data_IF_431097511319
#
_entry.id   IF_431097511319
#
_cell.length_a   1.000
_cell.length_b   1.000
_cell.length_c   1.000
_cell.angle_alpha   90.00
_cell.angle_beta   90.00
_cell.angle_gamma   90.00
#
_symmetry.space_group_name_H-M   'P 1'
#
loop_
_entity.id
_entity.type
_entity.pdbx_description
1 polymer ?
#
# COMPACT_ATOMS: atom_id res chain seq x y z
N UNK A 1 -54.06 -28.66 22.85
CA UNK A 1 -52.82 -28.74 23.50
C UNK A 1 -51.95 -29.34 22.49
N UNK A 2 -51.42 -28.63 21.01
CA UNK A 2 -50.19 -28.75 19.85
C UNK A 2 -48.87 -28.36 20.10
N UNK A 3 -47.68 -29.06 20.29
CA UNK A 3 -46.59 -28.68 20.36
C UNK A 3 -46.34 -28.59 19.18
N UNK A 4 -46.09 -27.60 18.02
CA UNK A 4 -44.66 -27.38 17.45
C UNK A 4 -43.47 -27.82 17.28
N UNK A 5 -42.80 -28.52 17.69
CA UNK A 5 -41.37 -28.69 17.64
C UNK A 5 -41.17 -27.65 16.60
N UNK A 6 -40.33 -26.36 16.81
CA UNK A 6 -39.64 -25.96 15.60
C UNK A 6 -38.18 -26.55 15.30
N UNK A 7 -37.77 -27.48 14.28
CA UNK A 7 -36.73 -27.79 13.43
C UNK A 7 -35.93 -26.55 13.42
N UNK A 8 -35.25 -25.90 14.03
CA UNK A 8 -33.87 -25.58 13.11
C UNK A 8 -32.93 -26.47 13.63
N UNK A 9 -31.74 -26.80 12.42
CA UNK A 9 -30.53 -27.76 12.34
C UNK A 9 -29.36 -26.69 13.45
N UNK A 10 -28.65 -27.27 14.06
CA UNK A 10 -27.76 -26.30 14.60
C UNK A 10 -26.29 -25.93 13.75
N UNK A 11 -26.76 -24.88 13.90
CA UNK A 11 -25.49 -23.78 12.70
C UNK A 11 -23.46 -23.95 13.16
N UNK A 12 -23.80 -25.32 14.33
CA UNK A 12 -22.42 -25.54 14.59
C UNK A 12 -21.89 -26.98 14.77
N UNK A 13 -22.50 -27.89 13.46
CA UNK A 13 -22.09 -29.09 13.41
C UNK A 13 -20.34 -29.06 13.23
N UNK A 14 -19.65 -30.21 13.78
CA UNK A 14 -18.20 -30.43 13.10
C UNK A 14 -17.76 -30.99 12.06
N UNK A 15 -18.97 -31.02 11.51
CA UNK A 15 -19.47 -31.86 9.74
C UNK A 15 -19.21 -30.61 8.94
N UNK A 16 -19.57 -29.21 9.37
CA UNK A 16 -19.42 -27.83 8.39
C UNK A 16 -18.14 -27.31 8.79
N UNK A 17 -17.69 -27.84 9.76
CA UNK A 17 -16.16 -27.02 9.86
C UNK A 17 -15.68 -27.58 9.56
N UNK A 18 -15.36 -29.10 9.13
CA UNK A 18 -14.38 -29.84 8.13
C UNK A 18 -14.49 -29.35 6.62
N UNK A 19 -15.93 -29.45 6.04
CA UNK A 19 -16.52 -29.15 4.83
C UNK A 19 -15.51 -27.62 4.86
N UNK A 20 -15.43 -26.72 5.49
CA UNK A 20 -15.35 -25.53 5.29
C UNK A 20 -13.80 -25.34 5.39
N UNK A 21 -13.02 -26.07 6.27
CA UNK A 21 -12.11 -26.20 6.01
C UNK A 21 -11.12 -26.92 4.81
N UNK A 22 -12.06 -27.86 4.10
CA UNK A 22 -11.45 -28.63 3.31
C UNK A 22 -11.36 -27.67 1.67
N UNK A 23 -12.87 -27.03 1.08
CA UNK A 23 -12.52 -25.58 0.56
C UNK A 23 -12.04 -24.60 0.38
N UNK A 24 -11.40 -24.42 1.69
CA UNK A 24 -10.76 -22.96 1.80
C UNK A 24 -9.28 -23.77 1.75
N UNK A 25 -8.84 -25.15 1.56
CA UNK A 25 -7.65 -25.49 1.58
C UNK A 25 -7.71 -26.04 -0.09
N UNK A 26 -8.56 -26.00 -0.92
CA UNK A 26 -9.01 -26.22 -2.18
C UNK A 26 -8.64 -24.72 -2.78
N UNK A 27 -9.40 -24.03 -2.25
CA UNK A 27 -8.86 -22.81 -2.92
C UNK A 27 -7.88 -21.81 -2.28
N UNK A 28 -7.20 -22.12 -1.71
CA UNK A 28 -5.78 -22.05 -1.47
C UNK A 28 -4.94 -22.70 -1.95
N UNK A 29 -4.76 -23.66 -2.67
CA UNK A 29 -3.93 -24.58 -3.71
C UNK A 29 -4.22 -24.04 -4.92
N UNK A 30 -5.65 -23.82 -5.35
CA UNK A 30 -5.89 -23.10 -6.37
C UNK A 30 -5.31 -21.66 -6.63
N UNK A 31 -5.04 -21.04 -5.73
CA UNK A 31 -4.34 -19.88 -5.33
C UNK A 31 -2.45 -19.22 -5.96
N UNK A 32 -2.52 -20.48 -4.91
CA UNK A 32 -0.90 -20.89 -5.09
C UNK A 32 -0.68 -21.27 -6.41
N UNK A 33 -1.52 -22.27 -7.24
CA UNK A 33 -1.21 -22.70 -8.81
C UNK A 33 -1.42 -21.67 -9.41
N UNK A 34 -2.15 -20.47 -9.89
CA UNK A 34 -2.55 -19.63 -10.52
C UNK A 34 -1.38 -18.77 -10.50
N UNK A 35 -1.30 -18.02 -9.04
CA UNK A 35 -0.40 -16.84 -9.21
C UNK A 35 1.23 -17.03 -8.79
N UNK A 36 1.58 -18.40 -7.98
CA UNK A 36 3.41 -18.41 -7.53
C UNK A 36 3.47 -19.26 -8.56
N UNK A 37 2.85 -20.47 -9.06
CA UNK A 37 3.33 -21.15 -10.12
C UNK A 37 2.98 -21.22 -11.15
N UNK A 38 2.20 -20.28 -11.73
CA UNK A 38 1.86 -20.25 -13.19
C UNK A 38 0.56 -20.57 -13.70
N UNK A 39 0.28 -22.02 -13.44
CA UNK A 39 -1.26 -22.16 -13.63
C UNK A 39 -2.27 -21.83 -14.63
N UNK A 40 -2.83 -21.70 -15.30
CA UNK A 40 -3.77 -21.70 -15.47
C UNK A 40 -4.71 -22.72 -14.55
N UNK A 41 -6.15 -22.09 -14.28
CA UNK A 41 -6.98 -23.36 -13.18
C UNK A 41 -7.78 -23.93 -13.68
N UNK A 42 -7.45 -23.40 -15.04
CA UNK A 42 -8.54 -24.84 -16.02
C UNK A 42 -7.48 -25.94 -17.14
N UNK A 43 -6.28 -25.81 -16.13
CA UNK A 43 -5.76 -27.12 -16.85
C UNK A 43 -5.19 -27.88 -15.82
N UNK A 44 -6.15 -27.61 -14.80
CA UNK A 44 -6.00 -28.62 -13.50
C UNK A 44 -6.82 -29.38 -13.38
N UNK A 45 -7.04 -30.87 -13.33
CA UNK A 45 -8.52 -31.66 -13.61
C UNK A 45 -8.21 -31.87 -12.08
N UNK A 46 -9.70 -31.55 -11.36
CA UNK A 46 -10.31 -31.72 -9.96
C UNK A 46 -11.52 -32.57 -9.98
N UNK A 47 -11.35 -33.43 -8.90
CA UNK A 47 -12.58 -34.55 -9.12
C UNK A 47 -12.32 -34.67 -7.30
N UNK A 48 -14.02 -34.89 -7.36
CA UNK A 48 -14.36 -34.84 -5.65
C UNK A 48 -15.47 -36.25 -5.33
N UNK A 49 -15.00 -36.90 -4.73
CA UNK A 49 -15.86 -38.20 -4.28
C UNK A 49 -17.29 -37.71 -3.51
N UNK A 50 -18.38 -37.94 -3.89
CA UNK A 50 -19.35 -37.66 -2.80
C UNK A 50 -19.95 -38.90 -2.40
N UNK A 51 -19.99 -39.04 -1.46
CA UNK A 51 -20.42 -40.36 -0.05
C UNK A 51 -21.71 -40.57 -0.09
N UNK A 52 -21.69 -41.45 -0.71
CA UNK A 52 -23.51 -42.24 -1.38
C UNK A 52 -24.46 -42.21 -0.40
N UNK A 53 -24.66 -41.14 0.34
CA UNK A 53 -26.02 -41.05 1.23
C UNK A 53 -26.84 -40.01 1.18
N UNK A 54 -28.00 -40.29 0.75
CA UNK A 54 -28.49 -38.65 0.37
C UNK A 54 -29.13 -37.84 1.59
N UNK A 55 -28.28 -36.35 1.05
CA UNK A 55 -27.89 -35.51 2.13
C UNK A 55 -26.88 -35.11 2.81
N UNK A 56 -26.08 -35.35 2.20
CA UNK A 56 -24.24 -34.97 1.85
C UNK A 56 -23.70 -33.84 1.16
N UNK A 57 -24.09 -32.45 1.04
CA UNK A 57 -24.04 -31.43 0.57
C UNK A 57 -22.50 -31.01 0.24
N UNK A 58 -21.66 -31.77 1.14
CA UNK A 58 -20.15 -31.86 1.67
C UNK A 58 -19.33 -32.64 0.55
N UNK A 59 -18.25 -32.74 -0.29
CA UNK A 59 -17.42 -33.81 -0.47
C UNK A 59 -16.23 -33.86 0.77
N UNK A 60 -16.39 -35.44 -0.04
CA UNK A 60 -15.53 -36.31 1.39
C UNK A 60 -14.08 -35.75 1.52
N UNK A 61 -13.58 -35.52 0.71
CA UNK A 61 -12.11 -35.42 -0.18
C UNK A 61 -11.91 -34.68 -1.61
N UNK A 62 -10.85 -33.65 -1.76
CA UNK A 62 -10.45 -33.57 -3.18
C UNK A 62 -9.40 -34.06 -3.57
N UNK A 63 -8.99 -34.61 -5.19
CA UNK A 63 -8.02 -35.08 -5.71
C UNK A 63 -8.00 -34.37 -6.51
N UNK A 64 -6.35 -33.62 -7.13
CA UNK A 64 -6.44 -32.61 -7.72
C UNK A 64 -5.00 -32.75 -9.02
N UNK A 65 -4.89 -32.77 -10.21
CA UNK A 65 -4.22 -33.39 -10.99
C UNK A 65 -3.60 -32.12 -11.42
N UNK A 66 -2.23 -31.85 -11.41
CA UNK A 66 -1.67 -31.12 -12.22
C UNK A 66 -0.78 -31.42 -12.96
N UNK A 67 -0.74 -31.11 -14.47
CA UNK A 67 0.37 -31.20 -15.66
C UNK A 67 1.61 -31.12 -15.44
N UNK A 68 2.58 -31.95 -15.69
CA UNK A 68 3.70 -31.67 -16.04
C UNK A 68 3.79 -30.61 -17.10
N UNK A 69 4.89 -29.40 -16.45
CA UNK A 69 5.17 -28.41 -16.96
C UNK A 69 6.83 -28.48 -17.47
N UNK A 70 7.30 -28.57 -18.51
CA UNK A 70 8.39 -28.59 -19.37
C UNK A 70 9.38 -27.37 -19.32
N UNK A 71 8.75 -26.48 -19.52
CA UNK A 71 9.62 -24.84 -19.59
C UNK A 71 9.89 -24.77 -17.97
N UNK A 72 9.25 -24.88 -17.07
CA UNK A 72 9.90 -24.79 -15.72
C UNK A 72 10.44 -25.88 -14.53
N UNK A 73 10.53 -27.18 -15.35
CA UNK A 73 11.15 -28.55 -14.92
C UNK A 73 10.01 -28.74 -14.12
N UNK A 74 8.64 -28.25 -13.58
CA UNK A 74 8.23 -28.87 -12.42
C UNK A 74 7.35 -30.12 -13.04
N UNK A 75 7.94 -31.09 -11.94
CA UNK A 75 7.29 -32.41 -12.66
C UNK A 75 5.72 -32.83 -11.92
N UNK A 76 4.95 -33.24 -12.88
CA UNK A 76 3.50 -33.30 -12.56
C UNK A 76 3.16 -33.98 -11.18
N UNK A 77 2.15 -33.61 -10.91
CA UNK A 77 1.47 -33.73 -9.47
C UNK A 77 0.28 -33.72 -9.01
N UNK A 78 0.16 -35.04 -8.19
CA UNK A 78 -1.13 -35.41 -7.81
C UNK A 78 -1.45 -34.91 -6.18
N UNK A 79 -2.71 -34.24 -5.92
CA UNK A 79 -2.84 -33.58 -4.70
C UNK A 79 -4.42 -34.36 -3.77
N UNK A 80 -4.34 -35.10 -3.12
CA UNK A 80 -5.21 -35.53 -2.48
C UNK A 80 -5.69 -34.70 -0.86
N UNK A 81 -6.33 -33.74 -1.29
CA UNK A 81 -6.78 -33.48 0.24
C UNK A 81 -7.79 -33.90 0.69
N UNK A 82 -7.77 -34.01 1.94
CA UNK A 82 -8.59 -35.06 3.29
C UNK A 82 -8.39 -34.16 4.73
N UNK A 83 -9.57 -33.88 5.04
CA UNK A 83 -9.91 -32.83 6.24
C UNK A 83 -8.76 -32.71 7.16
N UNK A 84 -8.56 -33.64 7.61
CA UNK A 84 -6.84 -33.61 8.47
C UNK A 84 -5.35 -33.83 7.93
N UNK A 85 -5.79 -33.82 6.53
CA UNK A 85 -3.85 -34.41 5.83
C UNK A 85 -4.29 -33.90 4.20
N UNK A 86 -3.19 -33.68 3.93
CA UNK A 86 -2.74 -32.95 2.30
C UNK A 86 -1.96 -34.24 1.89
N UNK A 87 -2.01 -35.21 0.63
CA UNK A 87 -1.29 -36.01 0.32
C UNK A 87 -0.60 -35.39 -0.81
N UNK A 88 0.61 -35.34 -1.12
CA UNK A 88 1.31 -34.84 -2.75
C UNK A 88 1.67 -35.75 -3.08
N UNK A 89 1.56 -36.40 -4.33
CA UNK A 89 2.70 -37.66 -5.25
C UNK A 89 2.64 -36.63 -6.43
N UNK A 90 4.35 -37.83 -6.98
CA UNK A 90 4.34 -37.39 -8.22
C UNK A 90 4.12 -37.74 -9.06
N UNK A 91 3.35 -37.39 -10.18
CA UNK A 91 2.24 -38.31 -10.87
C UNK A 91 3.11 -39.32 -11.55
N UNK A 92 4.09 -39.30 -11.82
CA UNK A 92 4.86 -40.66 -13.04
C UNK A 92 5.36 -41.23 -11.81
N UNK A 93 6.25 -40.54 -10.61
CA UNK A 93 6.87 -42.02 -9.89
C UNK A 93 5.71 -43.24 -9.64
N UNK A 94 4.79 -42.22 -9.28
CA UNK A 94 3.18 -43.04 -9.02
C UNK A 94 3.03 -44.11 -9.65
N UNK A 95 2.96 -43.56 -10.75
CA UNK A 95 2.66 -44.96 -12.22
C UNK A 95 3.49 -45.88 -12.45
N UNK A 96 4.79 -45.65 -11.82
CA UNK A 96 6.05 -46.78 -12.12
C UNK A 96 6.05 -47.58 -10.66
N UNK A 97 5.93 -47.29 -9.73
CA UNK A 97 5.51 -47.86 -8.57
C UNK A 97 4.53 -48.72 -8.62
N UNK A 98 3.34 -48.79 -9.28
CA UNK A 98 2.28 -49.58 -9.04
C UNK A 98 1.86 -49.53 -10.69
N UNK A 99 2.79 -50.61 -11.61
CA UNK A 99 2.26 -51.33 -12.91
C UNK A 99 1.03 -52.49 -13.13
N UNK A 100 0.99 -52.79 -12.25
CA UNK A 100 0.14 -54.18 -12.15
C UNK A 100 -1.79 -53.84 -11.54
N UNK A 101 -1.96 -52.30 -11.31
CA UNK A 101 -3.58 -52.08 -10.83
C UNK A 101 -3.24 -50.79 -11.69
N UNK A 102 -4.01 -50.54 -13.22
CA UNK A 102 -4.47 -49.53 -13.87
C UNK A 102 -5.69 -48.96 -12.89
N UNK A 103 -5.49 -48.51 -11.57
CA UNK A 103 -6.36 -48.10 -11.03
C UNK A 103 -6.11 -46.25 -11.10
N UNK A 104 -7.11 -45.58 -11.79
CA UNK A 104 -6.55 -44.35 -11.54
C UNK A 104 -6.71 -43.80 -9.85
N UNK A 105 -5.52 -43.02 -9.30
CA UNK A 105 -4.93 -42.28 -7.86
C UNK A 105 -6.75 -42.20 -7.58
N UNK A 106 -7.26 -41.86 -8.42
CA UNK A 106 -8.97 -41.04 -8.07
C UNK A 106 -9.89 -42.41 -7.13
N UNK A 107 -9.44 -43.74 -7.04
CA UNK A 107 -9.71 -44.81 -6.76
C UNK A 107 -9.25 -45.56 -5.60
N UNK A 108 -8.39 -44.68 -5.21
CA UNK A 108 -7.79 -45.78 -4.07
C UNK A 108 -8.02 -44.83 -2.77
N UNK A 109 -8.34 -45.43 -1.87
CA UNK A 109 -8.80 -44.68 -0.59
C UNK A 109 -7.67 -43.98 0.10
N UNK A 110 -7.94 -43.51 1.40
CA UNK A 110 -6.60 -42.70 2.02
C UNK A 110 -5.81 -43.67 2.80
N UNK A 111 -5.75 -44.08 3.31
CA UNK A 111 -5.30 -45.64 4.11
C UNK A 111 -4.45 -46.26 2.90
N UNK A 112 -4.83 -46.71 1.35
CA UNK A 112 -4.11 -47.08 0.77
C UNK A 112 -3.19 -46.16 0.40
N UNK A 113 -3.31 -44.86 -0.43
CA UNK A 113 -2.58 -43.90 -0.68
C UNK A 113 -1.41 -43.63 0.54
N UNK A 114 -1.89 -43.64 1.70
CA UNK A 114 -0.73 -43.74 3.07
C UNK A 114 0.19 -44.87 2.85
N UNK A 115 -0.24 -46.09 2.68
CA UNK A 115 0.09 -47.06 2.70
C UNK A 115 1.41 -47.08 1.02
N UNK A 116 1.00 -46.72 0.25
CA UNK A 116 1.41 -46.52 -1.20
C UNK A 116 3.24 -45.54 -0.64
N UNK A 117 2.65 -44.08 -0.02
CA UNK A 117 4.29 -43.61 0.52
C UNK A 117 4.71 -44.25 1.61
N UNK A 118 4.56 -44.97 2.42
CA UNK A 118 5.57 -46.14 3.24
C UNK A 118 6.13 -46.95 2.27
N UNK A 119 5.50 -47.79 1.66
CA UNK A 119 6.19 -48.69 0.39
C UNK A 119 7.46 -48.07 -0.02
N UNK A 120 6.73 -46.94 -1.06
CA UNK A 120 7.80 -45.98 -1.65
C UNK A 120 7.75 -44.49 -1.31
N UNK A 121 8.75 -43.89 -0.09
CA UNK A 121 8.87 -42.49 -0.04
C UNK A 121 8.69 -42.25 -1.01
N UNK A 122 9.88 -41.48 -2.14
CA UNK A 122 10.24 -40.83 -3.38
C UNK A 122 8.60 -41.23 -3.94
N UNK A 123 7.37 -41.39 -3.76
CA UNK A 123 6.44 -41.39 -4.56
C UNK A 123 5.25 -40.18 -4.41
N UNK A 124 5.65 -40.05 -2.99
CA UNK A 124 4.44 -39.34 -2.49
C UNK A 124 5.03 -38.93 -1.03
N UNK A 125 4.15 -37.74 -0.32
CA UNK A 125 4.55 -37.03 0.55
C UNK A 125 3.15 -36.55 1.37
N UNK A 126 3.36 -36.59 2.92
CA UNK A 126 2.28 -36.61 3.66
C UNK A 126 2.26 -35.24 4.34
N UNK A 127 1.69 -34.22 4.12
CA UNK A 127 1.59 -32.77 4.68
C UNK A 127 0.39 -32.85 5.53
N UNK A 128 0.43 -32.61 6.90
CA UNK A 128 -0.34 -32.43 7.79
C UNK A 128 -1.06 -31.27 8.04
N UNK A 129 -2.18 -31.06 8.57
CA UNK A 129 -2.85 -29.59 8.51
C UNK A 129 -2.35 -28.67 9.84
N UNK A 130 -1.86 -27.93 9.44
CA UNK A 130 -0.91 -27.23 10.61
C UNK A 130 -0.11 -25.74 10.40
N UNK A 131 0.67 -25.15 11.47
CA UNK A 131 1.04 -24.17 11.40
C UNK A 131 2.24 -23.74 10.13
N UNK A 132 2.41 -25.29 9.20
CA UNK A 132 3.88 -24.90 8.42
C UNK A 132 2.77 -25.15 6.96
N UNK A 133 1.42 -26.00 7.32
CA UNK A 133 0.95 -26.35 6.33
C UNK A 133 1.38 -25.64 4.18
N UNK A 134 1.29 -24.98 4.59
CA UNK A 134 1.65 -23.73 3.40
C UNK A 134 2.88 -24.05 3.19
N UNK A 135 3.94 -23.80 3.70
CA UNK A 135 5.42 -23.70 3.14
C UNK A 135 5.73 -24.91 2.66
N UNK A 136 4.90 -25.90 3.69
CA UNK A 136 5.25 -27.46 2.98
C UNK A 136 4.90 -27.69 2.32
N UNK A 137 3.56 -27.62 1.42
CA UNK A 137 2.85 -27.21 0.29
C UNK A 137 3.71 -26.46 -1.28
N UNK A 138 4.18 -25.75 -0.52
CA UNK A 138 5.04 -24.95 -2.22
C UNK A 138 6.37 -26.08 -1.96
N UNK A 139 6.80 -25.95 -0.87
CA UNK A 139 8.05 -26.95 -1.04
C UNK A 139 7.76 -28.64 -1.99
N UNK A 140 6.44 -29.19 -2.02
CA UNK A 140 5.96 -29.94 -2.14
C UNK A 140 6.07 -30.12 -3.72
N UNK A 141 5.06 -28.93 -4.08
CA UNK A 141 4.73 -28.37 -5.99
C UNK A 141 6.44 -28.21 -5.83
N UNK A 142 7.13 -27.54 -6.00
CA UNK A 142 8.21 -27.01 -6.50
C UNK A 142 9.41 -27.80 -6.54
N UNK A 143 10.02 -28.85 -5.68
CA UNK A 143 10.88 -29.61 -5.30
C UNK A 143 10.30 -31.13 -5.79
N UNK A 144 11.66 -31.69 -5.96
CA UNK A 144 11.06 -33.13 -6.11
C UNK A 144 10.99 -33.71 -4.80
N UNK A 145 10.15 -34.69 -4.35
CA UNK A 145 9.92 -35.40 -3.32
C UNK A 145 10.74 -35.55 -2.35
N UNK A 146 11.89 -36.31 -2.75
CA UNK A 146 13.31 -36.59 -1.54
C UNK A 146 13.62 -35.02 -1.18
N UNK A 147 13.75 -33.78 -1.99
CA UNK A 147 14.28 -32.88 -1.65
C UNK A 147 13.07 -32.23 -0.75
N UNK A 148 12.15 -31.82 -1.25
CA UNK A 148 10.89 -31.60 -0.38
C UNK A 148 10.57 -32.30 0.85
N UNK A 149 11.36 -33.51 1.14
CA UNK A 149 11.11 -34.21 2.39
C UNK A 149 12.45 -33.70 3.34
N UNK A 150 13.41 -33.36 2.58
CA UNK A 150 14.63 -33.06 3.48
C UNK A 150 14.37 -31.36 4.13
N UNK A 151 14.18 -31.01 3.34
CA UNK A 151 13.68 -29.61 3.49
C UNK A 151 12.72 -29.20 4.69
N UNK A 152 11.70 -30.22 4.65
CA UNK A 152 10.54 -29.91 5.48
C UNK A 152 10.66 -31.00 7.12
N UNK A 153 11.85 -31.83 7.11
CA UNK A 153 12.27 -32.50 7.70
C UNK A 153 13.03 -31.71 8.69
N UNK A 154 14.12 -30.57 7.99
CA UNK A 154 15.27 -29.92 8.95
C UNK A 154 14.10 -29.11 9.53
N UNK A 155 13.41 -28.16 8.64
CA UNK A 155 12.53 -27.39 8.98
C UNK A 155 11.80 -27.77 10.52
N UNK A 156 11.12 -29.10 10.26
CA UNK A 156 10.75 -29.46 11.75
C UNK A 156 11.69 -29.81 13.01
N UNK A 157 12.73 -30.28 12.66
CA UNK A 157 13.88 -29.96 13.39
C UNK A 157 14.37 -28.94 13.95
N UNK A 158 14.74 -27.64 13.29
CA UNK A 158 15.17 -27.00 13.65
C UNK A 158 14.26 -26.02 14.52
N UNK A 159 12.96 -26.45 13.85
CA UNK A 159 11.63 -25.74 14.85
C UNK A 159 11.44 -26.37 16.60
N UNK A 160 11.73 -27.64 16.65
CA UNK A 160 11.99 -28.58 17.98
C UNK A 160 13.23 -28.10 18.58
N UNK A 161 14.08 -28.06 17.97
CA UNK A 161 15.43 -27.51 18.71
C UNK A 161 15.35 -26.13 19.25
N UNK A 162 14.91 -25.02 18.76
CA UNK A 162 14.50 -23.92 19.01
C UNK A 162 13.39 -23.52 19.62
N UNK A 163 13.19 -24.30 21.13
CA UNK A 163 12.14 -24.14 21.75
C UNK A 163 11.96 -22.14 22.18
N UNK A 164 11.52 -21.38 21.54
CA UNK A 164 10.84 -19.48 21.58
C UNK A 164 10.73 -19.24 20.47
N UNK A 165 9.17 -18.44 21.25
CA UNK A 165 8.64 -17.75 20.10
C UNK A 165 8.83 -17.17 18.75
N UNK A 166 9.78 -17.30 18.65
CA UNK A 166 10.69 -16.70 17.33
C UNK A 166 10.49 -17.18 15.82
N UNK A 167 10.30 -18.73 15.66
CA UNK A 167 10.28 -19.14 14.84
C UNK A 167 8.06 -19.36 14.57
N UNK A 168 7.84 -18.75 15.55
CA UNK A 168 5.79 -19.19 15.24
C UNK A 168 5.65 -18.18 14.13
N UNK A 169 6.51 -17.64 13.15
CA UNK A 169 6.13 -16.92 11.89
C UNK A 169 6.63 -17.33 10.60
N UNK A 170 6.40 -18.61 10.47
CA UNK A 170 6.69 -19.08 9.87
C UNK A 170 5.87 -19.47 8.72
N UNK A 171 5.93 -19.16 7.38
CA UNK A 171 5.59 -18.69 6.29
C UNK A 171 4.00 -19.47 6.39
N UNK A 172 2.99 -18.67 5.65
CA UNK A 172 1.38 -19.02 5.86
C UNK A 172 0.61 -18.31 6.14
N UNK A 173 0.98 -16.60 6.32
CA UNK A 173 -0.42 -15.73 5.76
C UNK A 173 0.58 -14.79 5.88
N UNK A 174 1.62 -14.04 5.11
CA UNK A 174 1.50 -12.81 4.18
C UNK A 174 0.21 -11.53 4.59
N UNK A 175 0.66 -11.59 5.69
CA UNK A 175 -0.57 -10.06 6.21
C UNK A 175 0.10 -8.88 5.73
N UNK A 176 -0.51 -7.78 5.87
CA UNK A 176 -0.02 -6.35 5.85
C UNK A 176 1.03 -6.13 6.63
N UNK A 177 0.41 -6.50 8.14
CA UNK A 177 1.37 -6.25 8.91
C UNK A 177 3.32 -6.72 9.09
N UNK A 178 2.76 -8.16 8.36
CA UNK A 178 3.98 -8.63 8.06
C UNK A 178 4.86 -8.03 7.01
N UNK A 179 3.94 -7.20 6.41
CA UNK A 179 4.68 -6.57 4.71
C UNK A 179 5.51 -5.93 5.31
N UNK A 180 4.70 -5.00 6.23
CA UNK A 180 5.14 -3.78 6.93
C UNK A 180 6.22 -3.96 7.70
N UNK A 181 6.19 -4.75 8.52
CA UNK A 181 7.39 -5.27 9.11
C UNK A 181 9.00 -5.44 7.97
N UNK A 182 8.61 -5.98 7.12
CA UNK A 182 9.56 -6.71 6.39
C UNK A 182 10.51 -5.63 5.47
N UNK A 183 9.60 -4.80 5.02
CA UNK A 183 9.89 -3.46 3.82
C UNK A 183 10.44 -2.12 4.76
N UNK A 184 9.93 -2.57 6.74
CA UNK A 184 10.31 -0.98 6.83
C UNK A 184 9.20 0.08 7.06
N UNK A 185 8.26 -0.50 6.20
CA UNK A 185 7.10 0.52 6.34
C UNK A 185 5.85 0.67 7.06
N UNK A 186 4.96 1.31 7.44
CA UNK A 186 3.92 1.60 8.03
C UNK A 186 2.85 0.58 7.49
N UNK A 187 1.75 -0.07 8.22
CA UNK A 187 0.85 -1.37 7.50
C UNK A 187 0.13 -0.11 6.92
N UNK A 188 -0.51 1.17 7.07
CA UNK A 188 -1.18 1.94 6.44
C UNK A 188 -0.43 2.00 4.64
N UNK A 189 0.42 2.14 4.77
CA UNK A 189 1.27 2.32 3.40
C UNK A 189 1.49 1.02 2.58
N UNK A 190 1.27 -0.18 2.66
CA UNK A 190 1.06 -0.84 1.95
C UNK A 190 -0.24 -1.24 2.07
N UNK A 191 -1.47 -0.58 2.78
CA UNK A 191 -2.99 -1.12 2.40
C UNK A 191 -2.88 0.08 0.79
N UNK A 192 -2.71 1.21 1.48
CA UNK A 192 -2.37 1.92 0.02
C UNK A 192 -2.21 1.87 -1.19
N UNK A 193 -1.07 1.65 -1.07
CA UNK A 193 -0.30 0.60 -2.44
C UNK A 193 -1.17 0.04 -2.42
N UNK A 194 -1.89 -0.99 -1.97
CA UNK A 194 -2.73 -2.09 -2.43
C UNK A 194 -3.88 -1.31 -3.14
N UNK A 195 -4.64 -0.18 -2.66
CA UNK A 195 -5.43 0.47 -3.22
C UNK A 195 -4.82 1.11 -4.41
N UNK A 196 -3.80 1.46 -4.92
CA UNK A 196 -3.27 2.16 -5.79
C UNK A 196 -3.46 1.29 -7.43
N UNK A 197 -4.10 1.85 -8.35
CA UNK A 197 -4.61 1.20 -9.45
C UNK A 197 -3.26 0.86 -10.58
N UNK A 198 -2.33 1.91 -10.48
CA UNK A 198 -1.37 1.42 -11.06
C UNK A 198 -0.31 0.11 -10.63
N UNK A 199 -0.42 -0.32 -9.49
CA UNK A 199 0.03 -0.97 -8.64
C UNK A 199 -1.05 -2.48 -8.59
N UNK A 200 -1.86 -2.44 -8.75
CA UNK A 200 -2.89 -3.31 -7.95
C UNK A 200 -3.10 -4.50 -9.67
N UNK A 201 -3.16 -3.52 -10.93
CA UNK A 201 -2.72 -4.30 -12.17
C UNK A 201 -1.59 -5.27 -12.46
N UNK A 202 -0.22 -4.70 -11.48
CA UNK A 202 0.81 -5.58 -11.05
C UNK A 202 0.66 -6.42 -10.31
N UNK A 203 0.39 -6.32 -9.19
CA UNK A 203 0.21 -7.32 -7.89
C UNK A 203 -0.98 -8.58 -8.73
N UNK A 204 -1.52 -8.61 -9.13
CA UNK A 204 -2.83 -9.41 -9.70
C UNK A 204 -4.17 -9.55 -8.62
N UNK A 205 -4.52 -10.52 -8.59
CA UNK A 205 -5.63 -10.63 -7.51
C UNK A 205 -5.10 -11.03 -6.08
N UNK A 206 -5.80 -10.59 -5.11
CA UNK A 206 -5.48 -10.53 -3.62
C UNK A 206 -6.34 -11.36 -2.97
N UNK A 207 -6.19 -12.47 -2.59
CA UNK A 207 -7.36 -13.20 -1.68
C UNK A 207 -6.93 -12.27 0.00
N UNK A 208 -8.97 -12.35 0.59
CA UNK A 208 -8.94 -11.91 1.42
C UNK A 208 -9.37 -12.93 2.17
N UNK A 209 -9.11 -13.30 3.65
CA UNK A 209 -9.57 -14.03 4.31
C UNK A 209 -10.33 -13.74 5.71
N UNK A 210 -11.38 -13.87 5.89
CA UNK A 210 -12.28 -13.25 7.43
C UNK A 210 -11.64 -14.07 8.58
N UNK A 211 -11.12 -13.05 9.50
CA UNK A 211 -11.22 -14.08 10.58
C UNK A 211 -11.46 -13.13 11.94
N UNK A 212 -13.09 -13.61 12.31
CA UNK A 212 -13.74 -12.62 13.21
C UNK A 212 -13.96 -11.95 12.60
N UNK A 213 -13.85 -10.61 12.90
CA UNK A 213 -14.38 -9.44 12.43
C UNK A 213 -13.86 -8.59 11.27
N UNK A 214 -12.20 -9.17 11.60
CA UNK A 214 -11.03 -8.86 10.37
C UNK A 214 -10.90 -9.43 9.37
N UNK A 215 -11.16 -8.70 8.32
CA UNK A 215 -10.08 -9.11 6.81
C UNK A 215 -8.80 -9.02 6.80
N UNK A 216 -8.19 -10.24 6.43
CA UNK A 216 -6.92 -10.07 6.19
C UNK A 216 -6.27 -10.37 4.99
N UNK A 217 -5.67 -9.37 4.00
CA UNK A 217 -4.97 -9.86 2.74
C UNK A 217 -3.96 -10.61 2.83
N UNK A 218 -4.19 -11.84 2.28
CA UNK A 218 -2.86 -12.65 2.10
C UNK A 218 -1.91 -12.49 0.29
N UNK A 219 -0.58 -12.16 0.85
CA UNK A 219 0.06 -11.30 -0.09
C UNK A 219 1.28 -12.65 -0.55
N UNK A 220 1.37 -12.96 -1.60
CA UNK A 220 2.48 -13.73 -2.13
C UNK A 220 3.80 -13.17 -2.10
N UNK A 221 5.15 -14.18 -2.06
CA UNK A 221 6.59 -13.82 -2.48
C UNK A 221 6.30 -12.74 -3.40
N UNK A 222 6.12 -13.44 -4.76
CA UNK A 222 5.98 -12.39 -5.82
C UNK A 222 5.54 -10.87 -5.42
N UNK A 223 4.13 -10.98 -4.72
CA UNK A 223 3.82 -9.74 -4.38
C UNK A 223 4.40 -8.69 -3.72
N UNK A 224 4.97 -9.18 -2.73
CA UNK A 224 5.60 -8.33 -1.99
C UNK A 224 6.98 -8.46 -2.39
N UNK A 225 7.92 -8.65 -3.20
CA UNK A 225 8.84 -8.34 -4.38
C UNK A 225 8.34 -7.32 -5.19
N UNK A 226 7.24 -6.87 -5.85
CA UNK A 226 6.65 -5.79 -6.88
C UNK A 226 6.17 -4.73 -5.40
N UNK A 227 5.72 -4.89 -4.50
CA UNK A 227 5.46 -4.25 -3.47
C UNK A 227 6.82 -3.06 -2.92
N UNK A 228 7.73 -4.07 -2.82
CA UNK A 228 9.09 -3.80 -2.34
C UNK A 228 9.98 -2.85 -3.68
N UNK A 229 9.73 -3.10 -4.77
CA UNK A 229 10.39 -2.54 -6.14
C UNK A 229 8.86 -1.35 -5.81
N UNK A 230 7.65 -1.21 -5.78
CA UNK A 230 7.29 0.04 -5.96
C UNK A 230 7.32 0.90 -4.76
N UNK A 231 7.96 0.64 -3.62
CA UNK A 231 8.07 1.16 -2.32
C UNK A 231 9.95 1.60 -2.18
N UNK A 232 10.29 1.03 -3.33
CA UNK A 232 12.07 1.84 -2.91
C UNK A 232 11.79 3.25 -3.16
N UNK A 233 12.51 3.60 -2.59
CA UNK A 233 12.50 5.03 -2.22
C UNK A 233 13.69 5.18 -3.10
N UNK A 234 12.91 6.14 -4.12
CA UNK A 234 14.26 6.73 -5.12
C UNK A 234 14.59 8.34 -4.15
N UNK A 235 15.63 8.52 -3.38
CA UNK A 235 15.63 9.30 -2.39
C UNK A 235 16.26 10.45 -3.62
N UNK A 236 15.82 11.94 -3.46
CA UNK A 236 15.75 12.71 -4.27
C UNK A 236 17.00 13.20 -4.12
N UNK A 237 17.54 13.59 -5.30
CA UNK A 237 19.06 13.86 -5.49
C UNK A 237 19.48 15.36 -4.34
N UNK A 238 21.24 15.29 -3.79
CA UNK A 238 21.32 16.27 -3.17
C UNK A 238 21.14 17.74 -3.77
N UNK A 239 20.63 18.24 -2.80
CA UNK A 239 20.14 19.68 -2.72
C UNK A 239 18.83 19.84 -3.60
N UNK A 240 17.87 19.05 -4.15
CA UNK A 240 16.64 19.34 -3.81
C UNK A 240 15.63 19.36 -2.83
N UNK A 241 14.66 20.32 -3.23
CA UNK A 241 13.81 20.67 -1.80
C UNK A 241 12.43 20.71 -2.34
N UNK A 242 11.44 20.00 -1.16
CA UNK A 242 10.14 20.19 -1.41
C UNK A 242 9.74 21.41 -1.54
N UNK A 243 8.60 21.91 -2.16
CA UNK A 243 7.99 23.34 -1.99
C UNK A 243 8.02 23.94 -0.64
N UNK A 244 7.60 23.09 0.32
CA UNK A 244 7.59 23.70 1.99
C UNK A 244 9.20 23.92 2.40
N UNK A 245 10.14 23.01 1.56
CA UNK A 245 11.47 23.24 1.95
C UNK A 245 11.98 24.94 1.11
N UNK A 246 11.49 24.51 0.06
CA UNK A 246 11.73 26.01 -1.15
C UNK A 246 11.23 27.20 -0.16
N UNK A 247 9.86 27.13 -0.01
CA UNK A 247 9.21 28.19 1.14
C UNK A 247 9.91 28.42 2.61
N UNK A 248 10.51 27.52 2.78
CA UNK A 248 11.53 28.20 4.38
C UNK A 248 12.78 28.90 3.83
N UNK A 249 13.21 28.19 2.88
CA UNK A 249 14.38 28.78 2.93
C UNK A 249 14.28 30.16 2.29
N UNK A 250 13.41 30.54 1.93
CA UNK A 250 13.24 31.43 1.12
C UNK A 250 12.70 32.87 2.52
N UNK A 251 12.07 31.79 3.33
CA UNK A 251 11.61 32.68 3.92
C UNK A 251 10.17 33.23 3.78
N UNK A 252 9.06 32.73 3.03
CA UNK A 252 7.95 33.13 2.25
C UNK A 252 7.12 32.02 2.66
N UNK A 253 5.40 32.09 2.23
CA UNK A 253 4.46 31.01 2.64
C UNK A 253 4.92 29.90 1.52
N UNK A 254 4.20 28.95 1.46
CA UNK A 254 4.34 27.99 0.88
C UNK A 254 3.23 28.20 -0.66
N UNK A 255 1.97 28.96 -0.65
CA UNK A 255 1.52 29.48 -1.59
C UNK A 255 2.08 30.66 -2.55
N UNK A 256 2.87 31.72 -1.54
CA UNK A 256 3.44 32.03 -2.67
C UNK A 256 4.23 31.40 -3.43
N UNK A 257 5.13 30.54 -3.02
CA UNK A 257 5.73 29.90 -3.69
C UNK A 257 4.97 29.50 -5.30
N UNK A 258 4.05 28.52 -4.78
CA UNK A 258 3.08 28.12 -5.76
C UNK A 258 2.58 29.27 -6.68
N UNK A 259 2.23 30.48 -6.72
CA UNK A 259 2.09 31.38 -6.85
C UNK A 259 3.03 31.49 -8.47
N UNK A 260 4.19 31.77 -7.44
CA UNK A 260 5.80 32.11 -8.38
C UNK A 260 5.58 31.39 -9.67
N UNK A 261 5.67 29.56 -9.17
CA UNK A 261 6.00 28.48 -10.51
C UNK A 261 4.58 28.55 -10.80
N UNK A 262 3.32 28.65 -10.46
CA UNK A 262 2.26 29.07 -11.37
C UNK A 262 2.62 29.99 -13.19
N UNK A 263 2.91 31.24 -12.24
CA UNK A 263 3.56 32.43 -13.07
C UNK A 263 5.04 32.46 -14.10
N UNK A 264 5.86 31.36 -13.22
CA UNK A 264 7.10 30.97 -14.14
C UNK A 264 6.67 30.36 -15.04
N UNK A 265 5.47 29.11 -15.28
CA UNK A 265 5.07 28.56 -16.12
C UNK A 265 4.68 29.13 -16.83
N UNK A 266 3.45 30.14 -16.86
CA UNK A 266 2.98 30.41 -17.75
C UNK A 266 3.39 31.26 -18.60
N UNK A 267 5.01 31.65 -18.45
CA UNK A 267 5.82 32.55 -19.39
C UNK A 267 6.71 31.19 -20.02
N UNK A 268 6.49 29.91 -19.72
CA UNK A 268 7.09 29.11 -20.43
C UNK A 268 8.73 28.25 -19.67
N UNK A 269 8.50 29.05 -17.99
CA UNK A 269 10.07 28.52 -17.73
C UNK A 269 9.88 27.08 -17.14
N UNK A 270 8.90 25.94 -17.02
CA UNK A 270 9.12 24.78 -17.13
C UNK A 270 9.28 24.32 -15.58
N UNK A 271 8.64 24.90 -15.05
CA UNK A 271 9.07 24.06 -13.40
C UNK A 271 7.82 23.51 -12.82
N UNK A 272 8.32 22.32 -12.99
CA UNK A 272 6.92 21.26 -12.53
C UNK A 272 7.68 20.55 -11.04
N UNK A 273 8.51 20.60 -10.37
CA UNK A 273 9.41 19.82 -10.19
C UNK A 273 9.25 18.31 -10.28
N UNK A 274 10.46 17.61 -9.84
CA UNK A 274 10.19 15.82 -9.72
C UNK A 274 9.48 15.29 -9.05
N UNK A 275 8.76 13.91 -8.94
CA UNK A 275 8.00 13.06 -7.92
C UNK A 275 9.19 12.00 -7.25
N UNK A 276 9.19 12.24 -6.15
CA UNK A 276 9.56 11.36 -5.41
C UNK A 276 9.31 10.41 -4.54
N UNK A 277 9.72 9.00 -4.68
CA UNK A 277 9.15 8.66 -3.43
C UNK A 277 9.76 8.22 -2.20
N UNK A 278 8.88 8.31 -1.11
CA UNK A 278 9.85 8.36 0.49
C UNK A 278 9.55 6.62 0.69
N UNK A 279 10.20 6.15 1.51
CA UNK A 279 10.05 4.64 1.90
C UNK A 279 8.80 4.92 2.84
N UNK A 280 8.19 5.79 3.11
CA UNK A 280 6.81 6.01 3.85
C UNK A 280 5.33 5.63 2.43
N UNK A 281 5.91 5.58 1.18
CA UNK A 281 5.03 5.32 0.33
C UNK A 281 4.27 6.53 -0.27
N UNK A 282 4.68 7.78 0.25
CA UNK A 282 4.42 9.37 0.51
C UNK A 282 5.41 9.62 -0.63
N UNK A 283 4.71 10.00 -2.24
CA UNK A 283 5.32 11.09 -3.10
C UNK A 283 5.19 11.92 -2.79
N UNK A 284 6.69 13.25 -3.23
CA UNK A 284 6.58 14.34 -3.08
C UNK A 284 6.98 14.65 -3.82
N UNK A 285 6.77 16.13 -4.50
CA UNK A 285 7.45 17.14 -5.88
C UNK A 285 8.81 17.89 -5.03
N UNK A 286 9.46 17.69 -5.73
CA UNK A 286 10.97 17.73 -5.67
C UNK A 286 11.35 18.94 -6.49
N UNK A 287 11.92 20.66 -5.85
CA UNK A 287 12.49 20.94 -6.74
C UNK A 287 13.87 20.71 -7.17
N UNK A 288 14.47 21.00 -8.11
CA UNK A 288 15.79 20.83 -8.33
C UNK A 288 16.38 22.31 -7.98
N UNK A 289 17.80 22.15 -7.92
CA UNK A 289 18.40 23.50 -7.26
C UNK A 289 18.13 24.70 -8.32
N UNK A 290 18.02 24.37 -9.86
CA UNK A 290 18.20 24.88 -11.33
C UNK A 290 16.55 26.02 -10.82
N UNK A 291 15.34 25.24 -10.10
CA UNK A 291 14.03 25.22 -10.29
C UNK A 291 13.93 26.49 -9.07
N UNK A 292 14.91 26.16 -7.73
CA UNK A 292 14.61 27.02 -6.81
C UNK A 292 15.15 28.24 -7.48
N UNK A 293 16.35 28.39 -7.74
CA UNK A 293 17.24 29.42 -8.18
C UNK A 293 16.42 30.30 -9.33
N UNK A 294 15.38 29.34 -9.75
CA UNK A 294 14.33 30.62 -11.29
C UNK A 294 13.32 31.06 -10.32
N UNK A 295 12.66 30.03 -9.21
CA UNK A 295 11.68 30.79 -8.37
C UNK A 295 12.56 31.62 -7.44
N UNK A 296 13.61 31.62 -6.64
CA UNK A 296 14.02 32.72 -6.00
C UNK A 296 14.43 33.91 -6.53
N UNK A 297 14.69 33.78 -7.94
CA UNK A 297 15.01 34.86 -9.06
C UNK A 297 13.18 35.89 -9.45
N UNK A 298 12.69 35.17 -9.36
CA UNK A 298 11.17 35.43 -9.42
C UNK A 298 10.76 36.24 -8.49
N UNK A 299 10.80 35.90 -6.94
CA UNK A 299 10.72 36.41 -6.14
C UNK A 299 11.32 37.36 -5.44
N UNK A 300 12.72 37.67 -6.21
CA UNK A 300 13.23 38.93 -6.08
C UNK A 300 12.92 39.71 -7.04
N UNK A 301 12.52 39.68 -8.07
CA UNK A 301 11.67 40.38 -9.08
C UNK A 301 10.34 41.08 -8.62
N UNK A 302 9.73 39.96 -7.96
CA UNK A 302 8.34 40.74 -7.07
C UNK A 302 8.72 41.63 -5.98
N UNK A 303 9.72 41.57 -5.47
CA UNK A 303 9.95 42.58 -4.46
C UNK A 303 9.99 41.58 -3.19
N UNK A 304 9.53 40.40 -3.44
CA UNK A 304 9.62 39.58 -1.92
C UNK A 304 10.38 40.30 -1.12
N UNK A 305 11.56 40.43 -1.27
CA UNK A 305 12.94 40.40 -0.04
C UNK A 305 13.07 41.79 -0.05
N UNK A 306 12.25 43.00 -0.52
CA UNK A 306 12.76 44.55 -0.36
C UNK A 306 12.09 44.74 1.09
N UNK A 307 12.48 45.22 1.89
CA UNK A 307 11.92 45.84 3.14
C UNK A 307 11.23 46.98 3.03
N UNK A 308 10.35 46.99 3.74
CA UNK A 308 9.12 48.15 3.60
C UNK A 308 9.99 49.26 4.29
N UNK A 309 10.32 50.19 3.15
CA UNK A 309 10.97 51.20 3.37
C UNK A 309 10.60 52.35 4.55
N UNK A 310 11.37 53.55 5.72
CA UNK A 310 11.00 53.68 6.63
C UNK A 310 9.50 54.59 6.76
N UNK A 311 8.33 54.79 7.24
CA UNK A 311 7.38 55.95 7.32
C UNK A 311 6.37 54.94 6.71
N UNK A 312 6.69 54.48 5.55
CA UNK A 312 5.54 53.71 4.55
C UNK A 312 4.49 53.03 5.40
N UNK A 313 3.30 52.97 5.22
CA UNK A 313 2.11 52.84 5.74
C UNK A 313 1.29 51.95 5.47
N UNK A 314 0.70 50.62 5.83
CA UNK A 314 -0.04 49.64 5.07
C UNK A 314 -1.10 50.13 4.83
N UNK A 315 -1.80 50.04 3.98
CA UNK A 315 -3.23 50.56 3.80
C UNK A 315 -4.50 50.78 4.72
N UNK A 316 -4.18 48.69 5.58
CA UNK A 316 -4.97 48.96 6.41
C UNK A 316 -4.56 49.50 7.72
N UNK A 317 -3.54 50.17 7.68
CA UNK A 317 -2.95 50.94 9.37
C UNK A 317 -3.15 52.34 8.66
N UNK A 318 -3.45 52.98 7.76
CA UNK A 318 -3.95 54.42 7.31
C UNK A 318 -5.32 54.25 8.25
N UNK A 319 -6.78 52.78 7.23
CA UNK A 319 -7.33 53.46 7.34
C UNK A 319 -8.25 52.73 8.90
N UNK A 320 -7.27 52.75 9.41
CA UNK A 320 -6.88 52.22 11.40
C UNK A 320 -7.48 53.76 11.79
N UNK A 321 -5.84 54.28 11.81
CA UNK A 321 -5.65 55.62 12.56
C UNK A 321 -6.03 56.86 11.76
N UNK A 322 -7.10 56.13 10.52
CA UNK A 322 -7.91 57.16 9.98
C UNK A 322 -9.35 57.22 10.39
N UNK A 323 -9.91 55.78 11.01
CA UNK A 323 -10.89 55.94 11.50
C UNK A 323 -11.59 55.81 10.35
N UNK A 324 -11.68 55.07 9.19
CA UNK A 324 -12.68 54.79 7.97
C UNK A 324 -12.50 53.39 7.57
N UNK A 325 -13.39 53.05 6.57
CA UNK A 325 -13.51 51.81 5.37
C UNK A 325 -12.23 51.55 4.93
N UNK A 326 -12.05 50.78 4.53
CA UNK A 326 -10.86 50.14 3.39
C UNK A 326 -11.41 50.61 2.01
N UNK A 327 -12.76 50.35 2.33
CA UNK A 327 -13.58 50.99 0.49
C UNK A 327 -13.27 52.05 0.22
N UNK A 328 -13.11 53.30 1.84
CA UNK A 328 -12.78 54.58 1.68
C UNK A 328 -11.76 54.96 1.70
N UNK A 329 -11.04 54.39 1.52
CA UNK A 329 -9.44 54.49 1.56
C UNK A 329 -9.20 53.81 0.12
N UNK A 330 -9.64 53.25 -0.48
CA UNK A 330 -9.33 52.67 -1.94
C UNK A 330 -10.40 53.33 -2.90
N UNK A 331 -11.45 53.91 -2.55
CA UNK A 331 -11.85 55.06 -3.58
C UNK A 331 -11.12 56.68 -3.50
N UNK A 332 -10.68 56.58 -1.87
CA UNK A 332 -9.47 58.08 -1.65
C UNK A 332 -8.41 57.84 -2.98
N UNK A 333 -7.55 56.58 -3.29
CA UNK A 333 -6.59 56.48 -3.75
C UNK A 333 -6.77 56.06 -5.03
N UNK A 334 -7.93 55.74 -5.49
CA UNK A 334 -8.61 55.99 -6.84
C UNK A 334 -8.81 57.63 -7.06
N UNK A 335 -9.70 58.66 -6.81
CA UNK A 335 -9.84 59.19 -6.95
C UNK A 335 -8.45 60.83 -7.22
N UNK A 336 -7.58 60.19 -6.01
CA UNK A 336 -6.26 61.51 -6.06
C UNK A 336 -5.23 60.26 -6.95
N UNK A 337 -5.58 59.47 -8.31
CA UNK A 337 -4.66 58.93 -8.84
C UNK A 337 -3.30 57.60 -8.19
N UNK A 338 -3.56 57.86 -7.32
CA UNK A 338 -2.34 57.39 -5.97
C UNK A 338 -1.93 56.06 -6.86
N UNK A 339 -1.02 55.45 -7.21
CA UNK A 339 -0.15 54.34 -7.26
C UNK A 339 0.21 53.39 -5.99
N UNK A 340 0.05 52.83 -5.02
CA UNK A 340 0.31 52.24 -3.81
C UNK A 340 1.37 51.37 -4.32
N UNK A 341 2.66 51.44 -3.59
CA UNK A 341 3.72 50.45 -3.57
C UNK A 341 3.44 48.88 -2.95
N UNK A 342 3.78 48.06 -3.38
CA UNK A 342 3.75 46.18 -2.75
C UNK A 342 4.94 46.23 -1.91
N UNK A 343 4.64 45.86 -0.71
CA UNK A 343 6.11 45.75 0.43
C UNK A 343 5.16 44.24 1.14
N UNK A 344 6.07 43.98 1.61
CA UNK A 344 5.96 42.77 2.76
C UNK A 344 5.26 43.33 3.80
N UNK A 345 3.92 42.11 4.30
CA UNK A 345 3.22 42.86 5.39
C UNK A 345 4.14 42.37 6.67
N UNK A 346 4.55 43.22 7.60
CA UNK A 346 4.94 43.02 8.84
C UNK A 346 3.64 42.59 10.06
N UNK A 347 4.10 40.79 10.51
CA UNK A 347 3.24 41.15 11.57
C UNK A 347 3.02 41.60 12.73
N UNK A 348 1.98 42.18 14.14
CA UNK A 348 2.19 42.55 15.24
C UNK A 348 3.09 42.04 16.01
N UNK A 349 3.66 40.91 15.96
CA UNK A 349 4.41 40.25 16.43
C UNK A 349 6.24 40.01 16.05
N UNK A 350 6.08 41.28 14.62
CA UNK A 350 7.48 41.61 14.37
C UNK A 350 8.18 40.81 12.88
N UNK A 351 7.24 39.26 12.80
CA UNK A 351 7.27 38.28 12.04
C UNK A 351 6.96 39.01 10.62
N UNK A 352 7.57 38.37 9.81
CA UNK A 352 7.31 39.08 8.25
C UNK A 352 6.09 38.11 7.63
N UNK A 353 5.12 38.79 7.77
CA UNK A 353 3.92 38.21 7.00
C UNK A 353 4.10 36.98 5.54
N UNK A 354 3.78 36.56 5.56
CA UNK A 354 3.39 35.72 3.95
C UNK A 354 2.73 36.18 2.99
N UNK A 355 2.77 37.80 2.67
CA UNK A 355 2.10 38.53 1.82
C UNK A 355 2.16 39.84 1.92
N UNK A 356 1.82 40.04 0.34
CA UNK A 356 2.44 41.69 0.21
C UNK A 356 0.84 42.22 0.33
N UNK A 357 1.53 43.76 0.51
CA UNK A 357 0.68 44.28 0.74
C UNK A 357 0.65 46.13 0.28
N UNK A 358 -0.53 46.59 0.08
CA UNK A 358 -0.32 48.21 -0.72
C UNK A 358 0.26 48.94 0.44
N UNK A 359 1.37 49.65 0.64
CA UNK A 359 1.74 50.76 1.54
C UNK A 359 1.99 51.93 0.57
N UNK A 360 1.56 53.04 1.40
CA UNK A 360 0.88 54.33 1.30
C UNK A 360 2.72 54.99 1.81
N UNK A 361 3.64 55.70 1.28
CA UNK A 361 4.41 57.05 1.25
C UNK A 361 3.61 57.94 2.52
N UNK A 362 4.53 58.10 3.48
CA UNK A 362 3.87 59.41 4.66
C UNK A 362 3.09 60.70 3.78
N UNK A 363 3.71 60.46 2.48
CA UNK A 363 3.20 61.68 1.49
C UNK A 363 2.05 61.36 0.92
N UNK A 364 1.73 60.30 0.23
CA UNK A 364 0.73 59.48 -0.09
C UNK A 364 -0.72 59.22 1.18
N UNK A 365 -0.25 58.89 2.25
CA UNK A 365 -0.99 59.11 3.59
C UNK A 365 -1.69 60.39 3.73
N UNK A 366 -0.34 61.17 3.96
CA UNK A 366 -1.07 62.34 4.31
C UNK A 366 -2.27 63.07 3.24
N UNK A 367 -2.00 62.75 1.62
CA UNK A 367 -2.77 63.48 0.68
C UNK A 367 -4.13 62.81 1.03
N UNK A 368 -3.96 61.21 1.07
CA UNK A 368 -5.59 60.81 1.25
C UNK A 368 -5.88 61.51 2.68
N UNK A 369 -5.69 61.53 3.51
CA UNK A 369 -6.02 62.10 4.95
C UNK A 369 -6.67 63.18 4.23
N UNK A 370 -6.10 64.62 4.01
CA UNK A 370 -6.66 65.69 3.62
C UNK A 370 -7.54 65.84 2.55
N UNK A 371 -7.79 64.71 1.80
CA UNK A 371 -8.63 64.66 0.59
C UNK A 371 -10.14 64.13 1.43
N UNK A 372 -9.89 63.12 2.48
CA UNK A 372 -11.03 62.79 3.43
C UNK A 372 -11.16 63.82 4.60
N UNK A 373 -10.62 64.92 5.18
CA UNK A 373 -10.44 65.79 5.83
C UNK A 373 -10.55 65.56 7.07
N UNK A 374 -9.60 64.73 7.26
CA UNK A 374 -8.76 63.83 8.66
C UNK A 374 -7.59 64.28 8.53
N UNK A 375 -7.47 64.04 9.81
CA UNK A 375 -5.90 64.33 10.46
C UNK A 375 -5.18 62.97 11.07
N UNK A 376 -3.82 62.47 10.55
CA UNK A 376 -3.34 61.52 11.56
C UNK A 376 -3.29 61.73 13.30
N UNK A 377 -3.89 61.25 14.22
CA UNK A 377 -3.56 61.51 15.32
C UNK A 377 -2.02 60.86 15.56
N UNK A 378 -1.41 62.17 16.29
CA UNK A 378 -0.18 62.18 16.14
C UNK A 378 0.35 61.82 17.72
N UNK A 379 -0.59 60.67 18.24
CA UNK A 379 -0.34 60.61 19.61
C UNK A 379 0.01 58.66 19.02
N UNK A 380 1.27 58.48 18.86
CA UNK A 380 1.72 57.31 19.30
C UNK A 380 3.39 57.03 18.59
N UNK A 381 4.28 58.14 19.28
CA UNK A 381 5.60 57.74 18.26
C UNK A 381 5.98 56.46 19.90
N UNK A 382 6.63 55.51 19.03
CA UNK A 382 7.76 54.25 19.32
C UNK A 382 7.14 53.19 19.46
#
# INVERSE_FOLDING_TARGET
>A
MEHRSSSYPPEHSPDNERAAQLEKDRQYLLFLLANDLGYDTRDVSISSECSDAEASVNPAHYIITIPPRQECQQPGRTVAIYPDITLVFDTHATQQCHPEQHGSLESCTKEGLLDLIKQDPACGLELPHGQRFTASMVDALTHPIADARARITEAIETEQQHHIAQTRRSLGKVTIGWVAEKLKVAPRTIEKALDNPAISDKLGAITTIQRGTELQHLLTSHQVATLAEHLQSTPPPEGYRTLNGVAKKLGIGGNTVRRIIDELNSVGADVHGEEYHKATGLSYRYYSPTDQRKIEKQARGEGLFTPVPAGYLLRTTVAKQLHVTHATINHAIEALGITPERYRVRRQNGQLACTLGYHLSPEQAEQVAAYLGRSFDRAVAL
#
